data_IF_235739867436
#
_entry.id   IF_235739867436
#
_cell.length_a   1.000
_cell.length_b   1.000
_cell.length_c   1.000
_cell.angle_alpha   90.00
_cell.angle_beta   90.00
_cell.angle_gamma   90.00
#
_symmetry.space_group_name_H-M   'P 1'
#
loop_
_entity.id
_entity.type
_entity.pdbx_description
1 polymer ?
#
# COMPACT_ATOMS: atom_id res chain seq x y z
N UNK A 1 -16.36 -31.85 7.09
CA UNK A 1 -15.26 -31.06 6.02
C UNK A 1 -14.27 -31.72 6.36
N UNK A 2 -13.44 -32.96 5.34
CA UNK A 2 -12.56 -33.15 5.60
C UNK A 2 -11.41 -31.81 5.69
N UNK A 3 -10.43 -32.29 6.93
CA UNK A 3 -9.37 -31.80 7.29
C UNK A 3 -8.42 -31.15 6.40
N UNK A 4 -8.01 -32.02 5.16
CA UNK A 4 -7.51 -31.14 4.24
C UNK A 4 -7.88 -30.10 3.42
N UNK A 5 -9.03 -30.56 3.26
CA UNK A 5 -9.73 -29.44 2.30
C UNK A 5 -9.79 -28.20 3.39
N UNK A 6 -9.66 -28.23 4.48
CA UNK A 6 -10.18 -26.71 5.59
C UNK A 6 -8.55 -26.44 5.80
N UNK A 7 -7.63 -26.96 5.50
CA UNK A 7 -6.13 -26.81 5.58
C UNK A 7 -5.73 -26.64 4.20
N UNK A 8 -6.41 -26.48 3.46
CA UNK A 8 -5.85 -26.13 1.87
C UNK A 8 -6.77 -24.87 1.63
N UNK A 9 -7.89 -24.61 2.16
CA UNK A 9 -8.60 -23.50 2.06
C UNK A 9 -7.75 -22.17 2.71
N UNK A 10 -7.51 -22.84 4.20
CA UNK A 10 -6.48 -21.85 5.03
C UNK A 10 -5.47 -21.43 4.51
N UNK A 11 -4.52 -22.75 3.77
CA UNK A 11 -3.49 -21.84 3.09
C UNK A 11 -3.47 -21.20 2.03
N UNK A 12 -4.90 -21.31 0.86
CA UNK A 12 -4.92 -20.39 -0.23
C UNK A 12 -5.27 -18.92 0.41
N UNK A 13 -5.92 -18.97 1.54
CA UNK A 13 -6.31 -17.40 1.76
C UNK A 13 -5.08 -16.88 2.88
N UNK A 14 -3.81 -17.29 3.04
CA UNK A 14 -2.68 -16.79 3.08
C UNK A 14 -1.72 -16.84 1.96
N UNK A 15 -1.33 -17.19 0.99
CA UNK A 15 -1.64 -17.11 -0.39
C UNK A 15 -1.97 -15.98 -1.27
N UNK A 16 -3.11 -15.67 -1.15
CA UNK A 16 -3.93 -14.44 -1.67
C UNK A 16 -3.61 -13.71 -1.05
N UNK A 17 -3.56 -13.54 0.25
CA UNK A 17 -3.22 -12.06 1.22
C UNK A 17 -1.61 -11.75 1.11
N UNK A 18 -0.71 -13.09 1.11
CA UNK A 18 1.11 -12.41 0.64
C UNK A 18 0.70 -12.03 -1.02
N UNK A 19 0.32 -12.48 -1.56
CA UNK A 19 0.17 -11.82 -3.22
C UNK A 19 0.00 -10.64 -3.32
N UNK A 20 -1.25 -10.16 -2.16
CA UNK A 20 -1.66 -9.21 -2.81
C UNK A 20 -1.02 -8.16 -1.76
N UNK A 21 0.04 -8.41 -0.94
CA UNK A 21 0.96 -7.54 -0.12
C UNK A 21 2.29 -7.28 -1.08
N UNK A 22 2.53 -8.10 -1.87
CA UNK A 22 3.76 -8.26 -2.79
C UNK A 22 3.35 -7.14 -3.96
N UNK A 23 2.35 -7.70 -4.69
CA UNK A 23 1.47 -6.58 -5.76
C UNK A 23 1.06 -5.10 -5.42
N UNK A 24 0.56 -5.16 -3.89
CA UNK A 24 0.61 -3.53 -3.41
C UNK A 24 1.72 -2.99 -3.32
N UNK A 25 2.57 -3.57 -2.78
CA UNK A 25 3.66 -3.43 -2.24
C UNK A 25 4.80 -2.70 -3.80
N UNK A 26 4.69 -3.91 -5.33
CA UNK A 26 5.37 -3.74 -5.86
C UNK A 26 4.34 -2.12 -6.56
N UNK A 27 3.15 -1.76 -6.79
CA UNK A 27 2.45 -0.95 -7.16
C UNK A 27 2.81 -0.02 -6.74
N UNK A 28 3.02 0.39 -5.28
CA UNK A 28 3.26 1.67 -4.68
C UNK A 28 4.67 1.96 -5.14
N UNK A 29 5.99 0.64 -4.97
CA UNK A 29 7.17 1.10 -5.24
C UNK A 29 7.74 1.73 -6.82
N UNK A 30 6.71 1.11 -7.87
CA UNK A 30 6.55 1.55 -9.11
C UNK A 30 6.03 3.01 -9.34
N UNK A 31 4.80 3.01 -9.05
CA UNK A 31 3.71 4.07 -8.99
C UNK A 31 3.10 4.95 -8.40
N UNK A 32 3.56 4.70 -7.27
CA UNK A 32 4.00 5.91 -6.15
C UNK A 32 2.42 5.56 -5.34
N UNK A 33 2.46 6.35 -3.98
CA UNK A 33 1.23 6.11 -3.28
C UNK A 33 0.12 7.30 -3.73
N UNK A 34 -0.07 8.00 -4.04
CA UNK A 34 -0.74 9.37 -4.57
C UNK A 34 -1.34 9.42 -5.92
N UNK A 35 -0.57 8.47 -6.92
CA UNK A 35 -0.73 8.56 -8.34
C UNK A 35 -2.26 8.23 -8.87
N UNK A 36 -3.26 8.70 -9.72
CA UNK A 36 -4.32 8.36 -10.41
C UNK A 36 -3.62 6.97 -11.02
N UNK A 37 -2.72 6.41 -11.01
CA UNK A 37 -2.41 5.74 -12.03
C UNK A 37 -1.82 4.68 -11.13
N UNK A 38 -1.25 4.83 -9.81
CA UNK A 38 -1.01 4.04 -8.95
C UNK A 38 -2.42 3.41 -8.28
N UNK A 39 -3.54 4.62 -7.95
CA UNK A 39 -4.74 3.76 -7.30
C UNK A 39 -5.07 3.03 -8.24
N UNK A 40 -5.30 2.90 -9.54
CA UNK A 40 -5.72 2.55 -10.64
C UNK A 40 -5.21 0.98 -11.06
N UNK A 41 -3.78 0.90 -10.47
CA UNK A 41 -2.98 -0.44 -10.04
C UNK A 41 -3.45 -1.10 -9.10
N UNK A 42 -3.37 -0.65 -8.08
CA UNK A 42 -4.37 -0.98 -6.75
C UNK A 42 -5.73 -1.75 -6.66
N UNK A 43 -6.38 -0.85 -7.72
CA UNK A 43 -7.62 -1.35 -7.89
C UNK A 43 -7.86 -2.45 -8.98
N UNK A 44 -7.38 -2.39 -9.79
CA UNK A 44 -7.07 -3.45 -10.85
C UNK A 44 -6.30 -4.29 -10.92
N UNK A 45 -4.86 -3.89 -10.45
CA UNK A 45 -3.48 -4.83 -10.70
C UNK A 45 -3.47 -5.59 -9.71
N UNK A 46 -3.96 -5.35 -8.62
CA UNK A 46 -3.52 -6.36 -7.60
C UNK A 46 -4.65 -6.91 -7.62
N UNK A 47 -6.23 -7.36 -7.67
CA UNK A 47 -7.10 -8.01 -7.80
C UNK A 47 -6.78 -9.75 -8.80
N UNK A 48 -6.01 -8.80 -9.83
CA UNK A 48 -5.86 -9.60 -10.91
C UNK A 48 -4.47 -10.46 -10.41
N UNK A 49 -3.83 -9.61 -10.52
CA UNK A 49 -2.70 -10.94 -9.64
C UNK A 49 -2.96 -11.89 -8.69
N UNK A 50 -3.84 -11.63 -7.74
CA UNK A 50 -4.51 -12.47 -6.58
C UNK A 50 -4.84 -13.37 -7.75
N UNK A 51 -6.13 -13.10 -8.37
CA UNK A 51 -6.53 -14.21 -9.43
C UNK A 51 -5.81 -14.88 -9.87
N UNK A 52 -5.27 -14.50 -10.87
CA UNK A 52 -4.01 -15.37 -11.40
C UNK A 52 -3.31 -16.46 -11.07
N UNK A 53 -2.72 -15.90 -9.69
CA UNK A 53 -1.82 -16.12 -8.87
C UNK A 53 -2.60 -17.88 -7.80
N UNK A 54 -3.39 -17.33 -7.83
CA UNK A 54 -4.86 -18.50 -7.34
C UNK A 54 -4.74 -19.37 -8.02
N UNK A 55 -5.41 -19.49 -9.28
CA UNK A 55 -5.61 -19.89 -10.27
C UNK A 55 -4.72 -20.79 -10.57
N UNK A 56 -2.70 -20.21 -10.51
CA UNK A 56 -1.91 -21.23 -10.76
C UNK A 56 -1.64 -22.14 -9.62
N UNK A 57 -1.74 -21.93 -8.47
CA UNK A 57 -1.53 -22.61 -7.17
C UNK A 57 -2.58 -24.00 -7.37
N UNK A 58 -3.80 -23.44 -7.59
CA UNK A 58 -5.30 -24.07 -8.07
C UNK A 58 -4.85 -25.17 -9.09
N UNK A 59 -4.66 -24.87 -10.22
CA UNK A 59 -4.26 -25.74 -11.55
C UNK A 59 -2.96 -26.41 -11.34
N UNK A 60 -1.65 -26.13 -10.23
CA UNK A 60 -0.63 -27.06 -10.47
C UNK A 60 -1.22 -28.61 -9.55
N UNK A 61 -0.41 -29.64 -9.84
CA UNK A 61 -0.06 -30.84 -9.33
C UNK A 61 -0.03 -30.90 -7.88
N UNK A 62 -1.17 -31.67 -7.52
CA UNK A 62 -1.28 -32.40 -6.05
C UNK A 62 0.08 -31.86 -5.82
N UNK A 63 1.31 -32.85 -6.27
CA UNK A 63 2.75 -32.87 -5.72
C UNK A 63 3.36 -31.55 -5.51
N UNK A 64 3.31 -30.37 -6.21
CA UNK A 64 3.96 -28.96 -6.27
C UNK A 64 3.01 -28.07 -5.79
N UNK A 65 1.72 -28.17 -5.70
CA UNK A 65 0.75 -26.90 -5.30
C UNK A 65 1.12 -26.54 -4.20
N UNK A 66 1.34 -27.13 -2.92
CA UNK A 66 1.78 -26.18 -1.87
C UNK A 66 3.35 -25.48 -2.29
N UNK A 67 4.06 -26.33 -2.80
CA UNK A 67 5.80 -25.58 -3.07
C UNK A 67 5.64 -24.09 -3.91
N UNK A 68 4.41 -24.37 -4.71
CA UNK A 68 4.08 -23.54 -5.35
C UNK A 68 3.45 -22.23 -4.68
N UNK A 69 2.36 -22.26 -4.03
CA UNK A 69 1.73 -21.62 -3.11
C UNK A 69 2.09 -21.06 -2.05
N UNK A 70 3.47 -21.17 -1.80
CA UNK A 70 4.48 -20.97 -0.72
C UNK A 70 5.03 -20.34 -0.74
N UNK A 71 5.17 -19.97 -2.21
CA UNK A 71 6.23 -18.78 -3.06
C UNK A 71 6.12 -17.52 -2.40
N UNK A 72 5.20 -16.92 -2.21
CA UNK A 72 5.17 -15.20 -2.03
C UNK A 72 4.97 -15.45 -0.64
N UNK A 73 4.57 -16.50 0.25
CA UNK A 73 4.58 -16.66 1.77
C UNK A 73 6.40 -16.45 2.19
N UNK A 74 7.37 -17.20 1.60
CA UNK A 74 8.81 -17.31 1.41
C UNK A 74 9.29 -15.98 1.50
N UNK A 75 8.41 -15.33 -0.02
CA UNK A 75 9.02 -13.93 -0.17
C UNK A 75 8.69 -12.82 1.05
N UNK A 76 7.81 -12.60 1.17
CA UNK A 76 7.37 -11.86 2.33
C UNK A 76 8.46 -12.10 3.36
N UNK A 77 8.51 -13.19 3.88
CA UNK A 77 9.27 -14.32 4.95
C UNK A 77 10.43 -13.71 5.22
N UNK A 78 11.40 -13.71 3.62
CA UNK A 78 12.59 -13.24 3.16
C UNK A 78 12.79 -11.43 2.90
N UNK A 79 11.50 -11.00 2.52
CA UNK A 79 11.65 -9.43 2.59
C UNK A 79 12.10 -9.09 4.82
N UNK A 80 10.83 -9.68 5.13
CA UNK A 80 10.62 -9.39 6.59
C UNK A 80 11.89 -9.60 7.03
N UNK A 81 12.84 -10.76 7.07
CA UNK A 81 14.18 -11.17 7.71
C UNK A 81 14.92 -10.01 6.99
N UNK A 82 14.79 -9.75 5.99
CA UNK A 82 15.58 -8.92 5.33
C UNK A 82 15.99 -7.22 5.89
N UNK A 83 14.73 -6.89 6.09
CA UNK A 83 14.37 -5.44 6.58
C UNK A 83 14.76 -5.40 8.48
N UNK A 84 14.20 -6.50 8.90
CA UNK A 84 14.72 -6.93 10.69
C UNK A 84 16.32 -7.12 10.83
N UNK A 85 17.11 -7.50 10.15
CA UNK A 85 18.36 -8.19 9.87
C UNK A 85 19.40 -7.26 9.40
N UNK A 86 19.18 -7.04 8.06
CA UNK A 86 20.05 -6.05 7.01
C UNK A 86 19.99 -4.67 7.17
N UNK A 87 18.54 -4.49 7.10
CA UNK A 87 18.35 -3.01 7.18
C UNK A 87 18.44 -2.16 8.81
N UNK A 88 17.96 -3.00 9.75
CA UNK A 88 18.16 -2.83 10.77
C UNK A 88 16.85 -1.74 11.27
N UNK A 89 15.82 -1.58 10.35
CA UNK A 89 14.70 -0.37 10.86
C UNK A 89 13.90 -0.74 12.13
N UNK A 90 14.21 -0.84 13.41
CA UNK A 90 13.19 -0.58 14.24
C UNK A 90 11.89 -0.04 13.74
N UNK A 91 10.47 -0.99 13.23
CA UNK A 91 9.60 -0.51 12.96
C UNK A 91 8.68 0.49 14.32
N UNK A 92 9.23 0.48 15.28
CA UNK A 92 9.12 2.28 15.89
C UNK A 92 9.10 3.18 15.45
N UNK A 93 9.84 3.24 14.53
CA UNK A 93 10.38 4.62 13.41
C UNK A 93 9.73 4.73 12.42
N UNK A 94 8.70 4.00 12.04
CA UNK A 94 7.76 4.60 11.22
C UNK A 94 7.38 6.04 11.74
N UNK A 95 7.88 6.79 10.85
CA UNK A 95 7.36 8.53 11.03
C UNK A 95 6.01 8.19 11.07
N UNK A 96 5.18 7.62 11.34
CA UNK A 96 3.94 8.40 11.60
C UNK A 96 4.38 9.69 11.69
N UNK A 97 4.23 10.71 10.55
CA UNK A 97 3.87 11.83 11.11
C UNK A 97 2.63 12.22 11.47
N UNK A 98 2.41 12.33 12.81
CA UNK A 98 1.44 12.61 13.72
C UNK A 98 0.29 13.24 12.97
N UNK A 99 -1.28 12.78 13.01
CA UNK A 99 -2.22 13.52 12.52
C UNK A 99 -2.05 15.23 12.86
N UNK A 100 -1.01 15.48 13.80
CA UNK A 100 -0.66 16.84 14.29
C UNK A 100 0.65 17.30 13.55
N UNK A 101 1.34 17.12 13.35
CA UNK A 101 2.48 17.54 11.93
C UNK A 101 1.95 18.04 10.83
N UNK A 102 0.79 17.03 10.02
CA UNK A 102 0.52 17.32 9.31
C UNK A 102 -0.94 18.78 8.90
N UNK A 103 -1.55 18.70 10.63
CA UNK A 103 -2.15 19.79 10.62
C UNK A 103 -1.22 21.25 10.76
N UNK A 104 -0.27 21.07 11.42
CA UNK A 104 0.76 22.25 11.54
C UNK A 104 1.28 22.54 10.00
N UNK A 105 1.95 21.75 8.88
CA UNK A 105 1.49 22.31 7.78
C UNK A 105 0.38 22.51 6.90
N UNK A 106 -0.49 21.96 7.50
CA UNK A 106 -1.98 22.56 6.63
C UNK A 106 -2.24 24.60 7.30
N UNK A 107 -1.76 24.36 8.86
CA UNK A 107 -1.64 25.79 8.80
C UNK A 107 -0.64 26.79 8.59
N UNK A 108 0.25 26.55 7.55
CA UNK A 108 1.01 27.45 6.85
C UNK A 108 0.34 28.18 5.89
N UNK A 109 0.35 29.53 6.45
CA UNK A 109 -0.41 30.51 5.47
C UNK A 109 -0.64 30.40 3.76
N UNK A 110 -1.58 29.74 3.05
CA UNK A 110 -1.38 29.86 1.61
C UNK A 110 -0.84 31.29 1.30
N UNK A 111 0.64 30.81 0.77
CA UNK A 111 0.84 32.31 0.08
C UNK A 111 0.27 33.34 -1.26
N UNK A 112 -0.65 33.73 -0.91
CA UNK A 112 -2.18 34.53 -1.56
C UNK A 112 -1.47 34.70 -2.77
N UNK A 113 -1.19 34.81 -4.42
CA UNK A 113 -0.80 35.37 -5.19
C UNK A 113 -0.82 36.84 -5.05
N UNK A 114 0.50 37.93 -5.46
CA UNK A 114 -0.03 39.05 -5.54
C UNK A 114 -1.08 39.57 -5.98
N UNK A 115 -1.40 38.95 -6.93
CA UNK A 115 -2.97 39.12 -7.30
C UNK A 115 -4.62 39.70 -6.01
N UNK A 116 -4.11 38.23 -5.72
CA UNK A 116 -4.98 38.14 -4.66
C UNK A 116 -4.84 38.67 -3.20
N UNK A 117 -3.84 39.04 -2.87
CA UNK A 117 -3.41 39.94 -1.61
C UNK A 117 -3.60 41.31 -1.46
N UNK A 118 -4.05 41.72 -3.07
CA UNK A 118 -4.58 43.35 -3.30
C UNK A 118 -5.57 43.47 -3.50
N UNK A 119 -6.75 42.20 -3.85
CA UNK A 119 -7.97 42.19 -3.58
C UNK A 119 -8.25 42.17 -2.35
N UNK A 120 -7.42 41.57 -1.70
CA UNK A 120 -8.50 41.50 -0.27
C UNK A 120 -7.97 42.82 0.83
N UNK A 121 -6.77 43.20 0.53
CA UNK A 121 -6.67 44.43 0.88
C UNK A 121 -7.85 45.49 0.12
N UNK A 122 -8.11 45.63 -0.98
CA UNK A 122 -9.10 46.53 -1.65
C UNK A 122 -10.37 46.25 -0.32
N UNK A 123 -10.44 45.14 -0.32
CA UNK A 123 -11.86 44.83 0.41
C UNK A 123 -12.04 45.46 1.68
N UNK A 124 -10.59 45.20 2.41
CA UNK A 124 -11.12 45.52 3.88
C UNK A 124 -10.92 46.92 4.15
N UNK A 125 -10.28 47.57 2.88
CA UNK A 125 -10.67 49.42 3.44
C UNK A 125 -11.80 49.43 3.18
N UNK A 126 -12.22 49.13 2.16
CA UNK A 126 -14.17 49.44 1.57
C UNK A 126 -14.97 49.32 2.96
N UNK A 127 -14.52 49.23 4.01
CA UNK A 127 -15.62 48.38 5.36
C UNK A 127 -15.13 49.23 6.44
N UNK A 128 -14.29 50.18 5.89
CA UNK A 128 -13.70 51.40 7.32
C UNK A 128 -14.19 52.48 6.72
N UNK A 129 -15.48 53.12 5.95
CA UNK A 129 -16.03 54.05 6.05
C UNK A 129 -17.31 53.88 6.33
#
# INVERSE_FOLDING_TARGET
MNFEFFAFLVFMSFVSFAVAFLAYGMVVRFMGKDGFLARMGQIILVPACIVIYDFITMAAPQSYRYVIGSIPLVLIAGIAIYFRFVKGENFAEVKEQSPSELAKLADEPKKFSKKSARIHEKRKNRGRE
#
